data_IF_994897475897
#
_entry.id   IF_994897475897
#
_cell.length_a   1.000
_cell.length_b   1.000
_cell.length_c   1.000
_cell.angle_alpha   90.00
_cell.angle_beta   90.00
_cell.angle_gamma   90.00
#
_symmetry.space_group_name_H-M   'P 1'
#
loop_
_entity.id
_entity.type
_entity.pdbx_description
1 polymer ?
#
# COMPACT_ATOMS: atom_id res chain seq x y z
N UNK A 1 22.49 -2.86 -13.51
CA UNK A 1 23.27 -2.25 -12.32
C UNK A 1 22.37 -0.67 -11.76
N UNK A 2 22.58 0.41 -12.41
CA UNK A 2 22.51 1.73 -12.36
C UNK A 2 20.81 1.80 -12.51
N UNK A 3 20.26 1.06 -13.36
CA UNK A 3 18.73 1.29 -13.80
C UNK A 3 18.07 0.58 -12.32
N UNK A 4 18.46 -0.98 -12.27
CA UNK A 4 18.41 -1.01 -10.92
C UNK A 4 18.20 -0.74 -9.29
N UNK A 5 18.96 0.16 -9.30
CA UNK A 5 19.07 1.01 -8.08
C UNK A 5 18.09 2.25 -7.73
N UNK A 6 18.68 2.45 -9.19
CA UNK A 6 17.39 3.80 -9.41
C UNK A 6 15.69 3.66 -9.07
N UNK A 7 15.65 2.22 -9.75
CA UNK A 7 14.71 1.72 -10.05
C UNK A 7 13.61 1.02 -8.75
N UNK A 8 14.75 1.04 -7.71
CA UNK A 8 14.58 0.19 -6.14
C UNK A 8 14.06 1.27 -5.01
N UNK A 9 15.11 2.34 -5.50
CA UNK A 9 15.06 3.64 -4.73
C UNK A 9 13.85 4.78 -4.79
N UNK A 10 13.20 5.01 -6.13
CA UNK A 10 12.09 5.23 -6.34
C UNK A 10 10.97 4.36 -5.99
N UNK A 11 10.67 2.92 -6.58
CA UNK A 11 9.81 2.05 -6.52
C UNK A 11 9.66 2.10 -4.80
N UNK A 12 10.78 1.93 -3.68
CA UNK A 12 10.61 1.51 -2.70
C UNK A 12 9.96 3.02 -1.93
N UNK A 13 10.14 4.08 -2.34
CA UNK A 13 9.63 5.72 -2.03
C UNK A 13 8.52 6.16 -2.49
N UNK A 14 8.15 5.27 -3.33
CA UNK A 14 6.42 5.25 -3.59
C UNK A 14 5.68 4.51 -3.10
N UNK A 15 6.15 3.23 -2.59
CA UNK A 15 5.23 2.26 -2.11
C UNK A 15 5.24 3.04 -0.65
N UNK A 16 6.38 3.56 0.39
CA UNK A 16 5.97 4.16 1.71
C UNK A 16 5.32 5.44 1.36
N UNK A 17 5.18 6.79 0.29
CA UNK A 17 4.08 7.14 -0.10
C UNK A 17 2.63 7.11 -0.01
N UNK A 18 2.63 5.70 -0.97
CA UNK A 18 1.31 4.89 -0.81
C UNK A 18 0.65 4.26 0.39
N UNK A 19 1.68 4.02 1.37
CA UNK A 19 1.03 3.30 2.97
C UNK A 19 0.39 4.06 3.37
N UNK A 20 0.65 5.51 3.36
CA UNK A 20 0.42 6.42 4.07
C UNK A 20 -1.00 7.09 3.45
N UNK A 21 -1.51 6.76 2.41
CA UNK A 21 -2.83 6.55 2.18
C UNK A 21 -3.88 5.78 2.27
N UNK A 22 -3.42 4.83 2.85
CA UNK A 22 -4.13 3.65 3.42
C UNK A 22 -4.84 3.95 4.26
N UNK A 23 -6.55 3.54 4.68
CA UNK A 23 -7.07 3.90 5.48
C UNK A 23 -7.25 2.91 6.83
N UNK A 24 -5.92 3.07 8.06
CA UNK A 24 -6.02 1.90 8.61
C UNK A 24 -6.60 2.35 10.42
N UNK A 25 -7.71 1.46 10.70
CA UNK A 25 -8.28 1.58 11.68
C UNK A 25 -7.71 0.34 12.66
N UNK A 26 -7.29 -0.56 12.39
CA UNK A 26 -6.22 -1.48 13.52
C UNK A 26 -7.47 -2.28 14.57
N UNK A 27 -6.97 -2.35 15.50
CA UNK A 27 -7.72 -3.15 16.99
C UNK A 27 -9.43 -2.26 16.76
N UNK A 28 -9.33 -0.72 17.26
CA UNK A 28 -10.07 0.44 16.90
C UNK A 28 -11.19 0.15 16.13
N UNK A 29 -10.96 0.08 14.86
CA UNK A 29 -12.38 -0.15 13.79
C UNK A 29 -12.05 -1.79 14.07
N UNK A 30 -11.55 -2.77 14.10
CA UNK A 30 -12.37 -3.95 14.40
C UNK A 30 -13.66 -4.26 15.71
N UNK A 31 -13.36 -3.23 16.20
CA UNK A 31 -14.56 -2.87 17.80
C UNK A 31 -15.47 -1.80 17.15
N UNK A 32 -15.64 -1.54 15.41
CA UNK A 32 -16.13 0.06 15.10
C UNK A 32 -15.93 0.94 16.05
N UNK A 33 -14.74 1.43 16.45
CA UNK A 33 -14.50 2.27 17.52
C UNK A 33 -13.89 3.72 16.85
N UNK A 34 -13.21 3.49 15.25
CA UNK A 34 -12.55 4.16 14.71
C UNK A 34 -12.74 3.62 13.35
N UNK A 35 -12.92 4.96 12.46
CA UNK A 35 -13.11 4.76 10.67
C UNK A 35 -11.64 4.06 10.16
N UNK A 36 -11.72 3.35 9.78
CA UNK A 36 -10.41 2.68 8.56
C UNK A 36 -10.86 0.83 8.61
N UNK A 37 -9.76 0.32 7.99
CA UNK A 37 -9.69 -1.29 7.47
C UNK A 37 -8.96 -1.79 8.70
N UNK A 38 -10.00 -2.92 9.60
CA UNK A 38 -10.18 -3.21 10.93
C UNK A 38 -9.12 -4.46 11.00
N UNK A 39 -7.76 -3.51 10.27
CA UNK A 39 -6.20 -4.70 10.46
C UNK A 39 -5.27 -4.14 10.88
N UNK A 40 -4.17 -4.44 11.21
CA UNK A 40 -2.91 -3.68 10.98
C UNK A 40 -2.44 -2.93 9.96
N UNK A 41 -1.53 -1.97 9.89
CA UNK A 41 -1.23 -1.34 9.44
C UNK A 41 -0.06 -2.46 8.28
N UNK A 42 0.90 -3.07 8.61
CA UNK A 42 1.64 -3.10 7.87
C UNK A 42 0.77 -4.91 6.78
N UNK A 43 -0.14 -5.13 7.76
CA UNK A 43 -1.00 -6.35 7.44
C UNK A 43 -1.42 -5.97 6.17
N UNK A 44 -2.34 -5.16 6.11
CA UNK A 44 -2.97 -4.64 4.49
C UNK A 44 -2.50 -4.26 3.75
N UNK A 45 -1.12 -3.62 3.95
CA UNK A 45 0.15 -2.87 2.97
C UNK A 45 0.73 -4.37 2.41
N UNK A 46 1.31 -5.06 2.74
CA UNK A 46 1.16 -6.40 2.62
C UNK A 46 0.66 -6.71 1.56
N UNK A 47 -0.88 -7.01 1.47
CA UNK A 47 -1.93 -8.14 0.99
C UNK A 47 -2.01 -6.92 -0.50
N UNK A 48 -2.12 -5.85 -0.29
CA UNK A 48 -1.74 -5.07 -1.94
C UNK A 48 -0.96 -5.47 -2.33
N UNK A 49 0.39 -5.08 -1.94
CA UNK A 49 1.67 -5.79 -1.91
C UNK A 49 2.02 -6.62 -2.91
N UNK A 50 1.55 -7.85 -2.19
CA UNK A 50 1.14 -9.25 -2.70
C UNK A 50 0.50 -9.65 -3.97
N UNK A 51 -0.72 -9.27 -3.43
CA UNK A 51 -1.64 -8.98 -4.80
C UNK A 51 -1.09 -7.72 -6.01
N UNK A 52 -0.53 -6.99 -5.75
CA UNK A 52 0.25 -6.49 -7.37
C UNK A 52 1.07 -7.09 -7.68
N UNK A 53 2.30 -7.49 -6.77
CA UNK A 53 3.22 -8.43 -7.26
C UNK A 53 2.77 -9.73 -8.16
N UNK A 54 2.02 -10.08 -7.86
CA UNK A 54 1.77 -11.28 -8.81
C UNK A 54 1.08 -11.08 -9.70
N UNK A 55 0.37 -9.83 -9.82
CA UNK A 55 -0.39 -9.30 -11.08
C UNK A 55 0.14 -9.00 -11.85
N UNK A 56 1.71 -8.29 -11.42
CA UNK A 56 2.88 -7.81 -12.70
C UNK A 56 3.54 -8.76 -13.04
N UNK A 57 3.62 -10.09 -11.82
CA UNK A 57 4.21 -11.45 -12.29
C UNK A 57 3.66 -12.06 -13.47
N UNK A 58 2.21 -11.86 -13.55
CA UNK A 58 0.99 -12.88 -14.64
C UNK A 58 1.52 -12.69 -16.22
N UNK A 59 2.07 -11.18 -16.17
CA UNK A 59 2.26 -10.62 -17.41
C UNK A 59 3.47 -10.07 -17.78
N UNK A 60 4.26 -11.05 -17.02
CA UNK A 60 5.56 -11.22 -18.05
C UNK A 60 5.80 -10.80 -19.27
N UNK A 61 7.02 -10.35 -19.84
CA UNK A 61 7.11 -10.70 -21.33
C UNK A 61 6.35 -9.73 -22.30
N UNK A 62 5.39 -8.65 -21.39
CA UNK A 62 4.64 -7.53 -21.80
C UNK A 62 5.59 -6.31 -21.35
N UNK A 63 5.75 -5.05 -22.29
CA UNK A 63 6.37 -4.00 -22.21
C UNK A 63 6.28 -3.36 -20.61
N UNK A 64 7.37 -2.92 -20.17
CA UNK A 64 7.65 -2.18 -18.63
C UNK A 64 6.57 -1.55 -18.28
N UNK A 65 5.20 -0.80 -19.05
CA UNK A 65 4.78 0.09 -18.40
C UNK A 65 3.50 -0.59 -18.02
N UNK A 66 3.12 -1.79 -18.90
CA UNK A 66 2.08 -2.71 -18.57
C UNK A 66 1.92 -3.63 -17.29
N UNK A 67 3.72 -4.13 -17.15
CA UNK A 67 3.54 -4.87 -16.13
C UNK A 67 3.17 -3.87 -14.96
N UNK A 68 3.88 -2.71 -14.75
CA UNK A 68 3.44 -1.67 -13.56
C UNK A 68 1.97 -1.32 -13.50
N UNK A 69 1.52 -1.14 -14.55
CA UNK A 69 0.21 -0.79 -14.08
C UNK A 69 -1.14 -1.72 -14.22
N UNK A 70 -0.39 -3.21 -14.22
CA UNK A 70 -0.79 -4.41 -13.94
C UNK A 70 -0.85 -4.86 -12.49
N UNK A 71 -0.16 -4.30 -11.62
CA UNK A 71 0.08 -4.29 -10.03
C UNK A 71 -0.28 -2.90 -9.87
N UNK A 72 -0.05 -1.71 -10.07
CA UNK A 72 -1.01 -0.87 -9.90
C UNK A 72 -2.33 -1.31 -9.47
N UNK A 73 -3.04 -1.85 -10.83
CA UNK A 73 -4.48 -1.92 -10.70
C UNK A 73 -4.68 -3.58 -9.71
N UNK A 74 -3.74 -4.20 -9.63
CA UNK A 74 -3.95 -5.29 -9.33
C UNK A 74 -3.83 -4.73 -7.39
N UNK A 75 -3.65 -4.00 -7.39
CA UNK A 75 -3.21 -3.52 -5.36
C UNK A 75 -4.23 -2.45 -5.71
N UNK A 76 -5.16 -1.74 -6.78
CA UNK A 76 -6.31 -1.61 -6.09
C UNK A 76 -7.38 -2.00 -6.12
N UNK A 77 -7.76 -3.26 -6.93
CA UNK A 77 -8.57 -3.86 -7.06
C UNK A 77 -8.83 -4.85 -5.60
N UNK A 78 -7.38 -5.39 -4.87
CA UNK A 78 -7.19 -5.98 -3.44
C UNK A 78 -8.07 -4.81 -2.70
N UNK A 79 -7.41 -3.76 -2.44
CA UNK A 79 -7.99 -2.54 -1.71
C UNK A 79 -9.10 -2.28 -1.85
N UNK A 80 -9.77 -1.98 -2.36
CA UNK A 80 -11.44 -1.66 -3.22
C UNK A 80 -11.84 -2.98 -2.36
N UNK A 81 -11.91 -4.07 -2.88
CA UNK A 81 -12.54 -5.31 -1.92
C UNK A 81 -12.33 -5.17 -0.86
N UNK A 82 -11.51 -4.88 -0.42
CA UNK A 82 -11.31 -5.33 1.54
C UNK A 82 -11.82 -4.14 1.94
N UNK A 83 -12.06 -2.88 1.43
CA UNK A 83 -12.61 -2.04 2.25
C UNK A 83 -14.11 -1.91 1.95
N UNK A 84 -14.86 -2.51 0.61
CA UNK A 84 -16.08 -2.66 0.23
C UNK A 84 -16.49 -3.78 1.32
N UNK A 85 -15.89 -4.73 1.54
CA UNK A 85 -16.01 -6.02 2.07
C UNK A 85 -16.39 -5.27 3.96
N UNK A 86 -14.99 -4.52 4.38
CA UNK A 86 -15.31 -3.78 5.28
C UNK A 86 -16.18 -2.78 5.40
N UNK A 87 -16.97 -2.31 4.98
CA UNK A 87 -18.11 -1.50 4.74
C UNK A 87 -19.15 -2.30 4.98
N UNK A 88 -19.49 -3.19 3.72
CA UNK A 88 -20.63 -4.13 4.74
C UNK A 88 -20.47 -4.82 5.82
N UNK A 89 -19.87 -4.92 6.69
CA UNK A 89 -19.52 -5.87 7.57
C UNK A 89 -20.21 -4.56 8.66
N UNK A 90 -19.75 -3.59 8.83
CA UNK A 90 -20.18 -2.34 9.76
C UNK A 90 -21.63 -2.10 9.03
N UNK A 91 -21.66 -2.03 8.01
CA UNK A 91 -23.51 -1.67 7.84
C UNK A 91 -24.10 -3.12 8.03
N UNK A 92 -23.79 -3.75 7.52
CA UNK A 92 -25.06 -5.35 7.75
C UNK A 92 -24.58 -6.13 8.91
N UNK A 93 -23.27 -6.03 9.33
CA UNK A 93 -23.54 -6.97 10.57
C UNK A 93 -23.56 -6.01 12.08
N UNK A 94 -22.58 -4.89 11.56
CA UNK A 94 -22.80 -4.09 13.06
C UNK A 94 -24.14 -3.09 13.45
N UNK A 95 -24.76 -2.83 11.96
CA UNK A 95 -25.48 -1.90 11.81
C UNK A 95 -25.18 -0.19 12.19
N UNK A 96 -23.98 -0.08 11.59
CA UNK A 96 -23.51 1.71 11.73
C UNK A 96 -23.37 1.77 10.48
N UNK A 97 -23.55 2.96 9.86
CA UNK A 97 -23.23 3.60 8.81
C UNK A 97 -21.42 3.97 8.65
N UNK A 98 -20.48 3.77 7.23
CA UNK A 98 -19.51 4.45 7.62
C UNK A 98 -19.66 5.91 7.12
N UNK A 99 -18.89 6.40 8.97
CA UNK A 99 -18.80 7.87 9.19
C UNK A 99 -17.48 7.96 10.11
N UNK A 100 -17.35 9.39 10.47
CA UNK A 100 -15.80 9.92 11.05
C UNK A 100 -16.03 11.39 11.35
N UNK A 101 -15.91 11.12 13.00
CA UNK A 101 -15.49 12.83 13.92
C UNK A 101 -14.22 13.13 13.25
N UNK A 102 -13.24 12.76 12.06
CA UNK A 102 -11.91 13.50 11.68
C UNK A 102 -12.68 14.85 10.92
N UNK A 103 -13.88 14.68 10.23
CA UNK A 103 -14.36 16.18 9.60
C UNK A 103 -15.85 15.36 9.31
N UNK A 104 -15.85 17.10 9.29
CA UNK A 104 -17.94 17.09 9.62
C UNK A 104 -18.46 16.69 8.40
N UNK A 105 -18.03 17.09 7.00
CA UNK A 105 -18.44 16.63 5.90
C UNK A 105 -17.14 16.41 5.08
N UNK A 106 -18.10 14.90 4.26
CA UNK A 106 -17.43 14.30 3.45
C UNK A 106 -16.87 14.95 1.95
N UNK A 107 -15.55 15.46 2.19
CA UNK A 107 -15.20 16.23 0.62
C UNK A 107 -15.71 15.88 -0.79
N UNK A 108 -16.23 14.50 -0.75
CA UNK A 108 -16.46 13.57 -2.26
C UNK A 108 -17.72 13.80 -2.27
N UNK A 109 -18.77 13.76 -1.20
CA UNK A 109 -20.07 13.58 -1.74
C UNK A 109 -20.81 14.32 -0.76
N UNK A 110 -20.43 15.36 0.34
CA UNK A 110 -20.51 16.28 0.74
C UNK A 110 -21.97 15.54 1.85
N UNK A 111 -21.41 14.31 2.26
CA UNK A 111 -22.51 14.10 3.41
C UNK A 111 -22.35 14.27 4.50
N UNK A 112 -23.11 14.51 5.92
CA UNK A 112 -22.65 15.11 7.04
C UNK A 112 -22.47 14.15 7.86
N UNK A 113 -21.04 14.10 8.69
CA UNK A 113 -20.58 12.60 9.07
C UNK A 113 -21.13 12.60 10.69
N UNK A 114 -20.77 13.66 11.48
CA UNK A 114 -21.22 14.21 13.14
C UNK A 114 -22.53 13.60 13.63
N UNK A 115 -23.71 13.82 12.97
CA UNK A 115 -24.72 13.12 13.48
C UNK A 115 -24.85 11.30 13.61
N UNK A 116 -23.68 10.61 12.45
CA UNK A 116 -23.85 9.19 12.40
C UNK A 116 -22.77 8.65 13.34
N UNK A 117 -21.78 9.61 14.16
CA UNK A 117 -20.68 9.25 15.03
C UNK A 117 -21.75 8.97 16.00
N UNK A 118 -21.42 7.45 16.60
CA UNK A 118 -21.86 6.96 17.71
C UNK A 118 -21.44 7.43 18.97
N UNK A 119 -21.90 8.16 19.87
CA UNK A 119 -20.99 8.59 21.24
C UNK A 119 -19.83 7.32 21.86
N UNK A 120 -19.32 8.16 22.05
CA UNK A 120 -17.47 7.59 22.38
C UNK A 120 -16.78 6.61 21.59
N UNK A 121 -16.93 7.22 20.21
CA UNK A 121 -16.14 6.36 19.13
C UNK A 121 -15.71 7.50 17.89
N UNK A 122 -15.23 7.93 17.13
CA UNK A 122 -13.94 8.61 16.47
C UNK A 122 -14.32 8.37 14.91
N UNK A 123 -15.59 6.96 14.82
CA UNK A 123 -16.06 6.83 13.25
C UNK A 123 -16.29 5.26 13.57
N UNK A 124 -16.97 4.87 12.05
CA UNK A 124 -16.92 3.18 12.03
C UNK A 124 -17.10 3.31 10.27
N UNK A 125 -16.88 2.00 9.79
CA UNK A 125 -16.29 1.72 8.53
C UNK A 125 -15.18 2.90 7.78
N UNK A 126 -15.73 2.95 6.58
CA UNK A 126 -14.24 3.49 5.77
C UNK A 126 -15.37 4.41 4.90
N UNK A 127 -15.36 6.11 5.28
CA UNK A 127 -15.92 7.27 4.64
C UNK A 127 -16.16 6.88 2.91
N UNK A 128 -16.57 7.59 2.26
CA UNK A 128 -15.86 7.48 1.04
C UNK A 128 -14.39 8.19 0.69
N UNK A 129 -14.37 9.41 1.27
CA UNK A 129 -12.82 10.47 1.21
C UNK A 129 -11.89 9.12 1.89
N UNK A 130 -11.55 8.47 2.75
CA UNK A 130 -10.97 7.14 2.97
C UNK A 130 -10.72 6.07 1.85
N UNK A 131 -12.38 6.06 1.72
CA UNK A 131 -11.95 5.06 0.42
C UNK A 131 -11.00 5.21 -0.80
N UNK A 132 -11.54 6.49 -1.49
CA UNK A 132 -10.56 7.05 -2.40
C UNK A 132 -9.16 7.47 -2.10
N UNK A 133 -8.81 7.34 -0.97
CA UNK A 133 -7.41 7.67 -0.71
C UNK A 133 -6.80 6.32 -0.59
N UNK A 134 -7.65 5.48 0.04
CA UNK A 134 -7.24 4.21 0.37
C UNK A 134 -6.75 3.58 -1.63
N UNK A 135 -7.53 3.79 -2.42
CA UNK A 135 -6.84 3.63 -3.86
C UNK A 135 -5.82 4.21 -4.40
N UNK A 136 -5.87 5.72 -3.92
CA UNK A 136 -4.91 6.31 -4.70
C UNK A 136 -3.50 5.49 -4.04
N UNK A 137 -3.77 4.97 -2.45
CA UNK A 137 -2.49 5.22 -2.22
C UNK A 137 -2.18 3.14 -2.34
N UNK A 138 -2.76 2.13 -2.55
CA UNK A 138 -2.78 0.97 -3.50
C UNK A 138 -2.49 1.31 -4.86
N UNK A 139 -2.51 1.98 -5.24
CA UNK A 139 -2.16 2.67 -6.80
C UNK A 139 -0.68 2.68 -6.86
N UNK A 140 -0.30 3.74 -5.86
CA UNK A 140 0.82 4.40 -5.76
C UNK A 140 1.99 2.85 -5.46
N UNK A 141 1.31 2.26 -3.65
CA UNK A 141 2.30 1.38 -3.40
C UNK A 141 2.23 0.27 -4.83
N UNK A 142 1.31 0.10 -5.63
CA UNK A 142 1.22 -1.51 -6.51
C UNK A 142 2.66 -0.67 -8.05
N UNK A 143 2.34 0.43 -8.20
CA UNK A 143 3.71 1.35 -9.26
C UNK A 143 4.97 0.95 -8.01
N UNK A 144 5.23 1.15 -7.33
CA UNK A 144 6.41 0.86 -6.93
C UNK A 144 7.02 -0.50 -6.54
N UNK A 145 5.63 -1.38 -6.05
CA UNK A 145 6.10 -2.60 -6.07
C UNK A 145 6.47 -2.94 -7.49
N UNK A 146 5.66 -3.11 -8.31
CA UNK A 146 5.71 -3.64 -9.54
C UNK A 146 6.78 -2.73 -10.47
N UNK A 147 7.82 -1.63 -10.03
CA UNK A 147 8.66 -1.26 -10.73
C UNK A 147 10.05 -2.10 -10.11
N UNK A 148 9.97 -1.77 -8.69
CA UNK A 148 11.19 -3.05 -8.20
C UNK A 148 10.78 -4.15 -8.22
N UNK A 149 9.68 -5.28 -8.60
CA UNK A 149 9.84 -6.02 -9.42
C UNK A 149 10.73 -6.16 -10.91
N UNK A 150 10.22 -5.44 -11.69
CA UNK A 150 10.35 -5.42 -12.92
C UNK A 150 11.90 -5.24 -13.29
N UNK A 151 12.26 -4.60 -11.98
CA UNK A 151 14.18 -4.38 -12.52
C UNK A 151 15.05 -5.34 -11.94
N UNK A 152 14.31 -6.12 -11.07
CA UNK A 152 15.26 -7.29 -10.27
C UNK A 152 14.64 -8.07 -11.40
N UNK A 153 13.78 -8.35 -11.94
CA UNK A 153 13.25 -9.21 -13.23
C UNK A 153 14.35 -9.16 -14.69
N UNK A 154 14.32 -8.29 -14.83
CA UNK A 154 15.15 -7.60 -15.69
C UNK A 154 16.99 -7.77 -16.13
N UNK A 155 17.15 -7.47 -14.40
CA UNK A 155 18.45 -7.88 -13.91
C UNK A 155 18.70 -9.24 -13.61
N UNK A 156 18.49 -10.46 -13.31
CA UNK A 156 18.35 -11.61 -13.25
C UNK A 156 17.82 -12.35 -14.84
N UNK A 157 17.69 -12.03 -15.79
CA UNK A 157 17.13 -12.13 -17.10
C UNK A 157 18.37 -12.10 -18.05
N UNK A 158 18.93 -11.02 -18.06
CA UNK A 158 20.23 -10.35 -18.21
C UNK A 158 21.40 -11.34 -18.25
N UNK A 159 21.65 -11.84 -16.58
CA UNK A 159 22.54 -12.68 -16.29
C UNK A 159 22.47 -14.03 -16.88
N UNK A 160 21.01 -14.68 -17.33
CA UNK A 160 20.55 -15.68 -17.97
C UNK A 160 21.11 -17.03 -16.84
N UNK A 161 21.13 -16.49 -15.56
CA UNK A 161 21.17 -17.27 -14.38
C UNK A 161 20.23 -18.83 -14.38
N UNK A 162 18.57 -17.78 -14.54
CA UNK A 162 17.83 -19.37 -14.64
C UNK A 162 17.42 -19.28 -16.04
N UNK A 163 15.95 -20.38 -15.87
CA UNK A 163 15.00 -20.04 -16.88
C UNK A 163 13.87 -19.06 -16.61
N UNK A 164 13.35 -18.66 -17.79
CA UNK A 164 12.27 -17.21 -17.68
C UNK A 164 11.55 -17.46 -16.58
N UNK A 165 10.94 -18.49 -16.37
CA UNK A 165 9.89 -18.99 -14.91
C UNK A 165 10.56 -18.66 -13.30
N UNK A 166 11.39 -19.18 -13.44
CA UNK A 166 12.96 -19.32 -12.43
C UNK A 166 12.84 -17.69 -11.76
N UNK A 167 13.38 -16.66 -12.94
CA UNK A 167 13.70 -15.51 -12.70
C UNK A 167 12.30 -14.40 -12.09
N UNK A 168 11.22 -15.00 -12.98
CA UNK A 168 9.71 -14.57 -12.33
C UNK A 168 9.60 -14.93 -10.74
N UNK A 169 9.56 -15.86 -10.36
CA UNK A 169 9.61 -16.54 -9.28
C UNK A 169 9.73 -15.92 -8.17
N UNK A 170 12.05 -15.28 -8.42
CA UNK A 170 12.46 -15.00 -7.71
C UNK A 170 12.41 -13.82 -7.59
N UNK A 171 12.06 -12.87 -8.65
CA UNK A 171 12.14 -11.61 -8.63
C UNK A 171 10.60 -11.18 -7.89
N UNK A 172 9.70 -11.85 -8.16
CA UNK A 172 8.79 -11.96 -7.26
C UNK A 172 8.80 -11.70 -5.47
N UNK A 173 9.30 -13.24 -5.23
CA UNK A 173 10.03 -13.23 -3.69
C UNK A 173 10.36 -12.22 -3.09
N UNK A 174 11.73 -11.37 -3.93
CA UNK A 174 12.65 -10.94 -3.59
C UNK A 174 11.82 -8.89 -3.67
N UNK A 175 10.91 -8.89 -4.48
CA UNK A 175 10.07 -7.89 -5.01
C UNK A 175 8.74 -7.76 -3.59
N UNK A 176 8.53 -8.62 -3.01
CA UNK A 176 7.21 -8.90 -1.71
C UNK A 176 8.57 -8.27 -0.58
N UNK A 177 9.46 -8.82 -0.15
CA UNK A 177 10.55 -8.65 0.71
C UNK A 177 10.21 -7.42 1.25
N UNK A 178 11.21 -6.71 -0.39
CA UNK A 178 11.40 -5.11 -0.56
C UNK A 178 9.81 -4.35 0.06
N UNK A 179 8.92 -4.74 -0.28
CA UNK A 179 7.47 -4.12 -0.44
C UNK A 179 7.36 -4.54 1.34
N UNK A 180 7.84 -5.73 1.88
CA UNK A 180 7.07 -5.47 3.33
C UNK A 180 8.14 -4.68 4.22
N UNK A 181 9.33 -4.30 3.54
CA UNK A 181 10.14 -3.74 4.77
C UNK A 181 10.08 -2.26 4.77
N UNK A 182 9.58 -1.64 3.59
CA UNK A 182 8.66 -0.31 2.86
C UNK A 182 7.72 -0.11 3.98
N UNK A 183 6.72 -0.89 3.79
CA UNK A 183 5.76 -1.10 3.91
C UNK A 183 5.65 -1.10 5.58
N UNK A 184 6.55 -1.31 6.32
CA UNK A 184 6.71 -1.70 7.93
C UNK A 184 7.23 -0.50 8.27
N UNK A 185 8.26 0.00 7.46
CA UNK A 185 8.91 1.41 7.71
C UNK A 185 7.93 2.78 7.85
N UNK A 186 7.04 2.94 6.80
CA UNK A 186 5.91 3.04 6.99
C UNK A 186 4.82 3.43 8.03
N UNK A 187 4.54 1.75 8.02
CA UNK A 187 3.63 1.69 8.86
C UNK A 187 3.73 2.09 10.70
N UNK A 188 4.95 1.74 11.14
CA UNK A 188 5.48 2.56 12.25
C UNK A 188 5.63 3.82 12.36
N UNK A 189 5.81 4.71 11.15
CA UNK A 189 6.17 6.18 11.13
C UNK A 189 4.96 7.04 11.23
N UNK A 190 3.36 5.77 10.79
CA UNK A 190 1.99 6.26 11.00
C UNK A 190 1.55 6.24 12.40
N UNK A 191 2.19 5.18 13.36
CA UNK A 191 2.03 5.01 14.74
C UNK A 191 0.44 4.98 15.10
N UNK A 192 -0.44 3.97 14.74
CA UNK A 192 -2.33 3.78 14.96
C UNK A 192 -3.12 3.90 13.87
N UNK A 193 -3.75 5.24 14.30
CA UNK A 193 -5.03 5.04 13.15
C UNK A 193 -4.84 6.37 12.54
N UNK A 194 -5.21 5.89 10.87
CA UNK A 194 -5.21 7.13 9.92
C UNK A 194 -6.49 6.59 9.27
N UNK A 195 -7.08 8.31 8.65
CA UNK A 195 -8.28 7.90 7.73
C UNK A 195 -7.98 8.28 6.34
N UNK A 196 -7.07 8.43 6.09
CA UNK A 196 -6.46 8.74 4.31
C UNK A 196 -5.72 10.48 4.53
N UNK A 197 -5.93 11.06 3.45
CA UNK A 197 -5.13 11.98 3.32
C UNK A 197 -5.93 13.63 3.78
N UNK A 198 -7.06 12.93 3.78
CA UNK A 198 -7.63 14.13 4.96
C UNK A 198 -7.47 14.40 5.98
N UNK A 199 -6.66 13.63 6.50
CA UNK A 199 -6.56 13.49 7.89
C UNK A 199 -5.52 14.67 8.12
N UNK A 200 -5.41 14.80 9.75
CA UNK A 200 -4.69 16.16 10.06
C UNK A 200 -3.76 14.75 10.39
N UNK A 201 -3.35 14.28 10.73
CA UNK A 201 -2.44 12.91 11.09
C UNK A 201 -1.42 12.64 9.84
N UNK A 202 -1.88 12.64 8.65
CA UNK A 202 -1.46 12.46 7.34
C UNK A 202 -0.24 13.53 6.98
N UNK A 203 -0.77 14.84 7.14
CA UNK A 203 -0.16 16.46 6.82
C UNK A 203 0.92 16.26 7.71
N UNK A 204 1.02 15.99 8.32
CA UNK A 204 2.19 15.44 9.70
C UNK A 204 2.75 14.80 9.44
N UNK A 205 2.93 13.62 8.89
CA UNK A 205 3.02 12.08 9.10
C UNK A 205 3.86 11.78 7.59
N UNK A 206 3.30 12.29 6.66
CA UNK A 206 4.04 11.67 5.28
C UNK A 206 5.32 12.14 4.66
N UNK A 207 5.67 13.78 5.29
CA UNK A 207 6.68 14.00 4.91
C UNK A 207 7.84 13.25 5.39
N UNK A 208 8.03 13.19 7.05
CA UNK A 208 8.91 12.60 7.83
C UNK A 208 9.39 10.74 7.27
N UNK A 209 7.48 10.48 6.83
CA UNK A 209 7.87 8.90 6.47
C UNK A 209 8.65 9.07 5.08
N UNK A 210 8.17 9.69 4.55
CA UNK A 210 8.80 9.64 3.11
C UNK A 210 10.19 9.52 3.16
N UNK A 211 10.56 10.66 3.69
CA UNK A 211 11.87 11.07 3.81
C UNK A 211 12.95 9.27 4.67
N UNK A 212 12.39 8.76 5.46
CA UNK A 212 12.65 7.78 6.29
C UNK A 212 12.42 6.36 4.97
N UNK A 213 11.54 6.44 4.46
CA UNK A 213 11.48 5.69 3.07
C UNK A 213 12.44 5.44 2.21
N UNK A 214 12.88 6.68 1.52
CA UNK A 214 14.04 7.01 0.97
C UNK A 214 15.04 6.82 1.17
N UNK A 215 15.78 7.07 2.77
CA UNK A 215 16.73 6.45 3.25
C UNK A 215 16.72 5.00 3.38
N UNK A 216 15.83 4.56 3.79
CA UNK A 216 15.69 2.48 3.72
C UNK A 216 15.96 2.51 2.69
N UNK A 217 15.03 2.68 1.57
CA UNK A 217 15.28 2.28 0.10
C UNK A 217 16.83 2.62 -0.62
N UNK A 218 17.92 3.66 -0.27
CA UNK A 218 19.17 3.69 -0.81
C UNK A 218 19.63 2.76 0.36
N UNK A 219 19.43 1.78 1.63
CA UNK A 219 20.23 0.81 2.13
C UNK A 219 19.94 -0.45 1.40
N UNK A 220 18.52 -0.83 1.14
CA UNK A 220 17.50 -1.80 0.09
C UNK A 220 18.59 -1.83 -1.13
N UNK A 221 18.60 -0.75 -1.30
CA UNK A 221 18.86 -0.90 -3.29
C UNK A 221 20.32 -1.43 -3.40
N UNK A 222 21.35 -0.85 -2.56
CA UNK A 222 22.70 -1.50 -2.02
C UNK A 222 22.75 -3.09 -1.71
N UNK A 223 21.77 -3.63 -0.90
CA UNK A 223 21.73 -4.97 -0.24
C UNK A 223 21.24 -5.98 -0.89
N UNK A 224 20.09 -5.29 -2.05
CA UNK A 224 19.49 -6.38 -3.77
C UNK A 224 20.96 -6.16 -4.74
N UNK A 225 21.79 -5.21 -4.48
CA UNK A 225 22.98 -4.80 -5.72
C UNK A 225 23.92 -6.22 -5.17
N UNK A 226 24.20 -6.77 -3.97
CA UNK A 226 24.71 -7.77 -3.57
C UNK A 226 24.62 -8.72 -3.66
N UNK A 227 23.19 -8.76 -3.03
CA UNK A 227 22.75 -9.97 -2.97
C UNK A 227 22.49 -10.89 -4.93
N UNK A 228 22.45 -9.62 -5.90
CA UNK A 228 22.10 -10.51 -7.28
C UNK A 228 23.53 -10.13 -8.34
N UNK A 229 24.22 -9.29 -7.14
CA UNK A 229 25.56 -9.42 -7.83
C UNK A 229 26.21 -11.00 -7.23
N UNK A 230 25.98 -11.52 -6.20
CA UNK A 230 26.25 -12.74 -5.51
C UNK A 230 25.95 -13.53 -6.84
N UNK A 231 24.76 -13.51 -7.15
CA UNK A 231 23.98 -14.59 -8.49
C UNK A 231 24.98 -14.36 -9.47
#
# INVERSE_FOLDING_TARGET
MIELLISIIIGSTIIGIGVHFIPVGGAPAALSTTAGIPTGAPMITIGMGITGILAATSVIGQPEYIIILSGAIGSMIMMAVTMLFSNMIHVYGVGVPPASANFEKDPITGFQQEPYVSPGTTGHGIPTISFVSGLIGSFLGGIGGSLAFWAIYNELNLKQVYSTMACGSVSAILAIMLFFVIAVVASYNIGGTIQGFYDKKFKSKIIPGTISCFIMSIILAVVYALILGGL
#
